data_IF_454414196531
#
_entry.id   IF_454414196531
#
_cell.length_a   1.000
_cell.length_b   1.000
_cell.length_c   1.000
_cell.angle_alpha   90.00
_cell.angle_beta   90.00
_cell.angle_gamma   90.00
#
_symmetry.space_group_name_H-M   'P 1'
#
loop_
_entity.id
_entity.type
_entity.pdbx_description
1 polymer ?
#
# COMPACT_ATOMS: atom_id res chain seq x y z
N UNK A 1 -7.31 14.62 9.83
CA UNK A 1 -8.48 13.97 9.27
C UNK A 1 -8.06 12.78 9.38
N UNK A 2 -9.08 12.24 9.69
CA UNK A 2 -8.28 10.30 10.10
C UNK A 2 -8.29 9.68 8.84
N UNK A 3 -8.57 10.46 7.83
CA UNK A 3 -8.96 9.55 6.24
C UNK A 3 -7.42 9.78 5.61
N UNK A 4 -6.25 10.88 6.63
CA UNK A 4 -4.68 10.94 5.69
C UNK A 4 -4.38 9.91 7.10
N UNK A 5 -4.34 9.07 8.08
CA UNK A 5 -3.74 8.24 8.71
C UNK A 5 -3.92 6.85 8.75
N UNK A 6 -5.30 6.32 8.52
CA UNK A 6 -5.82 5.61 8.25
C UNK A 6 -5.31 4.43 7.29
N UNK A 7 -4.81 5.07 6.36
CA UNK A 7 -3.70 4.36 5.29
C UNK A 7 -2.20 3.52 5.67
N UNK A 8 -1.87 4.21 6.98
CA UNK A 8 -0.54 4.11 7.36
C UNK A 8 -0.91 2.87 8.41
N UNK A 9 -2.08 2.19 9.28
CA UNK A 9 -2.13 1.31 10.17
C UNK A 9 -1.44 0.31 10.31
N UNK A 10 -1.97 -0.68 9.18
CA UNK A 10 -1.48 -1.97 8.72
C UNK A 10 -0.12 -1.90 8.67
N UNK A 11 1.23 -0.99 8.19
CA UNK A 11 2.32 -0.76 8.46
C UNK A 11 2.82 -0.91 9.34
N UNK A 12 2.09 0.41 10.35
CA UNK A 12 2.51 0.76 11.74
C UNK A 12 2.38 -0.61 12.33
N UNK A 13 1.37 -1.54 12.41
CA UNK A 13 1.51 -2.69 13.14
C UNK A 13 1.85 -3.69 12.87
N UNK A 14 2.62 -3.89 11.26
CA UNK A 14 3.56 -4.95 11.06
C UNK A 14 4.84 -4.66 11.24
N UNK A 15 5.04 -3.29 11.94
CA UNK A 15 6.09 -2.94 12.23
C UNK A 15 6.48 -2.72 14.27
N UNK A 16 4.92 -2.88 14.99
CA UNK A 16 4.78 -3.06 16.56
C UNK A 16 4.79 -4.53 16.42
N UNK A 17 4.14 -5.14 15.62
CA UNK A 17 4.69 -6.57 15.72
C UNK A 17 6.07 -6.96 15.65
N UNK A 18 6.77 -6.62 14.50
CA UNK A 18 8.21 -6.57 15.41
C UNK A 18 8.83 -6.81 15.94
N UNK A 19 8.62 -5.31 16.34
CA UNK A 19 9.54 -4.69 17.56
C UNK A 19 8.93 -5.72 18.81
N UNK A 20 7.60 -5.85 18.93
CA UNK A 20 7.38 -6.76 19.68
C UNK A 20 7.41 -8.42 20.12
N UNK A 21 9.01 -8.96 18.91
CA UNK A 21 9.19 -10.20 18.61
C UNK A 21 8.55 -11.20 17.74
N UNK A 22 7.70 -10.68 17.39
CA UNK A 22 6.39 -11.82 16.92
C UNK A 22 7.21 -12.15 15.08
N UNK A 23 7.37 -13.61 15.28
CA UNK A 23 8.54 -13.41 13.80
C UNK A 23 7.45 -13.54 12.80
N UNK A 24 8.49 -12.48 11.99
CA UNK A 24 8.06 -12.14 10.52
C UNK A 24 8.25 -13.57 9.68
N UNK A 25 7.51 -12.93 8.25
CA UNK A 25 8.74 -13.68 7.29
C UNK A 25 9.43 -13.52 6.95
N UNK A 26 10.12 -12.08 7.00
CA UNK A 26 11.37 -11.42 6.43
C UNK A 26 12.15 -10.94 7.53
N UNK A 27 13.60 -11.17 7.69
CA UNK A 27 14.19 -10.30 8.32
C UNK A 27 14.07 -9.34 8.70
N UNK A 28 14.94 -8.13 9.10
CA UNK A 28 14.87 -6.70 9.40
C UNK A 28 14.96 -6.05 8.19
N UNK A 29 16.15 -6.49 7.71
CA UNK A 29 16.85 -5.58 6.59
C UNK A 29 16.01 -5.47 5.45
N UNK A 30 15.62 -7.57 4.96
CA UNK A 30 14.76 -7.32 3.46
C UNK A 30 13.52 -6.75 4.04
N UNK A 31 12.96 -6.79 5.12
CA UNK A 31 11.79 -6.14 5.67
C UNK A 31 11.61 -4.66 5.19
N UNK A 32 12.63 -3.89 5.44
CA UNK A 32 12.48 -2.90 5.72
C UNK A 32 13.06 -2.37 4.20
N UNK A 33 13.71 -3.25 3.31
CA UNK A 33 13.95 -2.39 1.95
C UNK A 33 12.69 -2.91 1.23
N UNK A 34 12.24 -4.23 0.95
CA UNK A 34 11.02 -4.35 0.51
C UNK A 34 9.38 -3.16 0.55
N UNK A 35 10.01 -2.75 1.69
CA UNK A 35 9.13 -1.62 2.20
C UNK A 35 8.77 -0.39 1.43
N UNK A 36 10.48 0.30 1.45
CA UNK A 36 11.01 1.16 1.46
C UNK A 36 10.34 1.36 -0.69
N UNK A 37 11.00 0.60 -1.36
CA UNK A 37 10.96 -0.24 -2.48
C UNK A 37 9.68 -0.15 -2.84
N UNK A 38 8.88 -0.77 -2.55
CA UNK A 38 6.99 -0.67 -2.52
C UNK A 38 6.17 0.79 -2.09
N UNK A 39 6.67 1.29 -1.24
CA UNK A 39 6.29 2.82 -1.45
C UNK A 39 6.70 3.48 -2.21
N UNK A 40 8.47 3.97 -2.05
CA UNK A 40 9.02 4.49 -3.48
C UNK A 40 8.24 4.39 -4.84
N UNK A 41 7.91 2.92 -5.17
CA UNK A 41 7.55 2.44 -6.44
C UNK A 41 6.26 2.68 -6.87
N UNK A 42 5.82 2.57 -5.69
CA UNK A 42 4.27 3.13 -5.46
C UNK A 42 3.47 4.17 -5.94
N UNK A 43 4.55 5.27 -5.33
CA UNK A 43 4.41 7.19 -5.05
C UNK A 43 4.71 7.30 -6.84
N UNK A 44 5.88 7.00 -7.03
CA UNK A 44 6.58 7.06 -8.48
C UNK A 44 5.51 6.73 -9.93
N UNK A 45 4.78 5.38 -9.50
CA UNK A 45 3.97 5.39 -10.43
C UNK A 45 2.24 6.05 -10.53
N UNK A 46 2.13 6.50 -9.07
CA UNK A 46 1.07 6.89 -9.27
C UNK A 46 1.25 8.72 -9.48
N UNK A 47 2.20 9.24 -8.92
CA UNK A 47 2.83 10.58 -9.73
C UNK A 47 2.40 10.56 -11.03
N UNK A 48 3.24 9.96 -11.75
CA UNK A 48 3.22 9.42 -12.77
C UNK A 48 2.07 9.11 -14.14
N UNK A 49 0.80 8.56 -13.69
CA UNK A 49 0.09 8.17 -14.01
C UNK A 49 -1.14 9.32 -14.06
N UNK A 50 -1.15 10.26 -12.60
CA UNK A 50 -1.74 11.50 -12.13
C UNK A 50 -1.54 12.84 -13.53
N UNK A 51 -0.36 12.89 -13.58
CA UNK A 51 0.32 13.65 -14.49
C UNK A 51 -0.08 13.11 -15.90
N UNK A 52 -0.48 12.24 -16.73
CA UNK A 52 -0.88 12.27 -17.78
C UNK A 52 -2.17 11.60 -17.77
N UNK A 53 -2.79 11.04 -16.91
CA UNK A 53 -4.55 11.20 -16.95
C UNK A 53 -5.39 12.04 -16.91
N UNK A 54 -4.92 13.05 -15.91
CA UNK A 54 -6.13 14.01 -15.99
C UNK A 54 -7.28 14.02 -16.35
N UNK A 55 -7.70 13.10 -14.95
CA UNK A 55 -9.03 12.93 -14.65
C UNK A 55 -9.70 13.95 -13.69
N UNK A 56 -10.71 14.75 -13.63
CA UNK A 56 -11.17 15.62 -12.85
C UNK A 56 -11.69 14.91 -12.23
N UNK A 57 -11.60 15.23 -10.34
CA UNK A 57 -12.55 14.74 -9.50
C UNK A 57 -13.99 15.56 -9.23
N UNK A 58 -14.94 13.96 -8.82
CA UNK A 58 -15.79 14.34 -8.67
C UNK A 58 -16.69 15.67 -8.23
N UNK A 59 -15.93 15.83 -7.03
CA UNK A 59 -15.78 17.49 -6.64
C UNK A 59 -15.85 18.36 -7.81
N UNK A 60 -14.92 18.23 -8.74
CA UNK A 60 -14.53 19.85 -9.85
C UNK A 60 -13.42 20.10 -9.45
N UNK A 61 -12.42 19.86 -7.90
CA UNK A 61 -11.77 20.78 -7.71
C UNK A 61 -10.23 20.59 -8.31
N UNK A 62 -9.79 19.84 -9.06
CA UNK A 62 -8.65 19.44 -9.98
C UNK A 62 -8.99 18.06 -10.78
N UNK A 63 -7.66 18.42 -11.47
CA UNK A 63 -7.49 17.13 -12.87
C UNK A 63 -6.58 15.95 -12.51
N UNK A 64 -6.47 15.87 -11.02
CA UNK A 64 -5.55 15.11 -10.49
C UNK A 64 -6.60 13.84 -10.18
N UNK A 65 -7.75 13.21 -10.78
CA UNK A 65 -8.21 12.05 -9.50
C UNK A 65 -7.61 10.77 -9.91
N UNK A 66 -7.87 10.34 -11.13
CA UNK A 66 -7.10 8.82 -11.33
C UNK A 66 -5.22 8.67 -10.98
N UNK A 67 -4.86 7.75 -10.56
CA UNK A 67 -5.17 7.21 -9.46
C UNK A 67 -5.33 7.62 -7.92
N UNK A 68 -6.52 6.95 -7.33
CA UNK A 68 -6.11 7.60 -5.81
C UNK A 68 -5.24 6.64 -4.86
N UNK A 69 -4.41 8.12 -4.50
CA UNK A 69 -2.99 7.85 -3.95
C UNK A 69 -3.15 7.64 -2.37
N UNK A 70 -4.42 7.56 -1.51
CA UNK A 70 -5.13 7.14 -0.45
C UNK A 70 -5.08 5.69 -0.28
N UNK A 71 -5.82 5.07 -1.45
CA UNK A 71 -6.10 4.43 -1.65
C UNK A 71 -5.17 3.12 -2.22
N UNK A 72 -3.92 3.52 -2.72
CA UNK A 72 -2.88 2.90 -3.07
C UNK A 72 -1.83 2.84 -1.62
N UNK A 73 -1.92 4.20 -1.10
CA UNK A 73 -1.02 4.22 0.23
C UNK A 73 -1.53 2.72 1.21
N UNK A 74 -2.57 2.71 1.28
CA UNK A 74 -3.72 1.73 2.19
C UNK A 74 -3.77 0.02 1.61
N UNK A 75 -3.59 -0.05 0.49
CA UNK A 75 -3.40 -1.23 -0.31
C UNK A 75 -2.16 -2.05 -0.15
N UNK A 76 -1.19 -0.94 -0.31
CA UNK A 76 0.45 -1.15 -0.20
C UNK A 76 0.60 -1.29 1.38
N UNK A 77 0.12 -0.83 2.38
CA UNK A 77 0.22 -1.11 3.68
C UNK A 77 0.01 -2.29 4.00
N UNK A 78 -1.53 -2.39 3.17
CA UNK A 78 -2.25 -4.11 3.83
C UNK A 78 -1.57 -4.93 3.48
N UNK A 79 -0.94 -4.92 2.01
CA UNK A 79 -0.31 -6.31 1.75
C UNK A 79 1.12 -6.43 2.14
N UNK A 80 1.72 -5.44 2.57
CA UNK A 80 2.75 -5.81 3.67
C UNK A 80 2.74 -6.18 4.57
N UNK A 81 1.93 -6.10 5.54
CA UNK A 81 1.33 -6.49 6.67
C UNK A 81 1.25 -8.08 5.99
N UNK A 82 0.27 -8.51 5.66
CA UNK A 82 -0.40 -9.84 4.83
C UNK A 82 0.99 -10.04 4.14
N UNK A 83 2.05 -10.31 3.89
CA UNK A 83 2.66 -10.56 3.44
C UNK A 83 3.72 -11.04 4.55
N UNK A 84 4.16 -10.26 5.49
CA UNK A 84 4.73 -10.74 6.77
C UNK A 84 4.22 -11.42 7.55
N UNK A 85 2.87 -11.35 7.65
CA UNK A 85 2.19 -11.63 8.67
C UNK A 85 0.67 -12.92 8.64
N UNK A 86 0.39 -12.68 7.27
CA UNK A 86 -0.84 -13.50 6.83
C UNK A 86 -0.86 -14.66 6.77
N UNK A 87 0.35 -15.54 6.56
CA UNK A 87 0.68 -17.36 6.15
C UNK A 87 0.33 -17.37 7.71
N UNK A 88 -0.08 -17.17 8.89
CA UNK A 88 0.10 -17.18 10.20
C UNK A 88 -1.51 -17.85 10.45
N UNK A 89 -1.78 -16.80 9.82
CA UNK A 89 -3.83 -16.14 10.47
C UNK A 89 -4.43 -15.97 9.59
N UNK A 90 -5.26 -16.76 9.18
CA UNK A 90 -6.82 -15.71 8.08
C UNK A 90 -7.05 -14.26 8.65
N UNK A 91 -7.42 -13.69 10.12
CA UNK A 91 -7.64 -12.88 10.74
C UNK A 91 -6.63 -11.91 10.66
N UNK A 92 -5.17 -11.89 10.21
CA UNK A 92 -4.53 -11.02 9.92
C UNK A 92 -4.47 -10.44 8.22
N UNK A 93 -5.41 -11.15 7.38
CA UNK A 93 -5.58 -10.93 6.57
C UNK A 93 -6.83 -9.75 6.04
N UNK A 94 -7.58 -10.48 7.12
CA UNK A 94 -8.82 -9.41 7.59
C UNK A 94 -8.48 -8.28 8.27
N UNK A 95 -7.61 -8.14 9.34
CA UNK A 95 -7.12 -7.14 9.91
C UNK A 95 -6.35 -5.93 9.08
N UNK A 96 -5.59 -6.69 7.81
CA UNK A 96 -4.74 -5.76 7.16
C UNK A 96 -5.62 -5.08 6.12
N UNK A 97 -6.26 -5.96 5.56
CA UNK A 97 -7.68 -4.99 4.19
C UNK A 97 -8.46 -4.47 4.92
N UNK A 98 -9.07 -4.61 5.77
CA UNK A 98 -10.48 -3.78 6.08
C UNK A 98 -10.33 -1.93 6.56
N UNK A 99 -9.09 -1.68 7.02
CA UNK A 99 -8.83 0.01 7.05
C UNK A 99 -8.66 0.22 5.58
N UNK A 100 -7.74 -0.83 4.32
CA UNK A 100 -7.67 -0.53 3.25
C UNK A 100 -9.07 -0.14 2.46
N UNK A 101 -10.15 -1.08 2.09
CA UNK A 101 -11.21 -1.07 2.16
C UNK A 101 -11.94 0.45 2.78
N UNK A 102 -12.26 0.34 3.98
CA UNK A 102 -12.50 1.58 4.26
C UNK A 102 -12.16 3.31 3.95
N UNK A 103 -10.98 2.90 3.84
CA UNK A 103 -10.13 4.12 3.03
C UNK A 103 -10.56 4.72 1.65
N UNK A 104 -10.79 3.55 0.94
CA UNK A 104 -11.33 3.62 -0.07
C UNK A 104 -12.50 4.03 -0.64
N UNK A 105 -13.14 3.15 0.53
CA UNK A 105 -15.02 4.12 0.29
C UNK A 105 -14.88 5.43 0.82
N UNK A 106 -14.53 5.62 1.78
CA UNK A 106 -14.76 6.87 2.50
C UNK A 106 -13.96 8.21 1.47
N UNK A 107 -12.87 7.79 0.69
CA UNK A 107 -12.64 8.81 -0.93
C UNK A 107 -13.83 8.84 -1.52
N UNK A 108 -14.42 7.79 -1.81
CA UNK A 108 -15.91 7.96 -2.50
C UNK A 108 -16.94 8.63 -2.03
N UNK A 109 -16.93 8.73 -0.91
CA UNK A 109 -18.55 8.98 0.12
C UNK A 109 -18.12 10.57 0.24
N UNK A 110 -16.67 11.31 0.52
CA UNK A 110 -16.43 12.39 0.35
C UNK A 110 -15.97 13.01 -1.18
N UNK A 111 -16.73 12.32 -2.19
CA UNK A 111 -16.60 13.15 -3.41
C UNK A 111 -15.23 13.36 -3.80
N UNK A 112 -13.99 12.56 -3.40
CA UNK A 112 -12.61 12.98 -3.77
C UNK A 112 -12.57 12.15 -4.94
N UNK A 113 -12.87 10.82 -5.44
CA UNK A 113 -12.37 10.00 -6.29
C UNK A 113 -13.80 9.25 -6.98
N UNK A 114 -13.49 9.03 -8.04
CA UNK A 114 -14.44 7.80 -8.81
C UNK A 114 -13.91 6.38 -8.24
N UNK A 115 -14.77 5.43 -8.35
CA UNK A 115 -14.59 4.35 -8.29
C UNK A 115 -13.50 3.70 -8.85
N UNK A 116 -13.32 3.82 -10.40
CA UNK A 116 -12.37 3.83 -11.23
C UNK A 116 -10.88 4.14 -10.69
N UNK A 117 -10.93 5.16 -9.71
CA UNK A 117 -9.51 5.59 -9.07
C UNK A 117 -9.07 4.74 -7.97
N UNK A 118 -10.37 4.32 -7.40
CA UNK A 118 -10.25 3.85 -6.05
C UNK A 118 -9.41 2.17 -6.19
N UNK A 119 -10.26 1.81 -7.13
CA UNK A 119 -9.94 0.47 -8.13
C UNK A 119 -8.16 0.76 -8.40
N UNK A 120 -8.39 1.51 -9.60
CA UNK A 120 -6.97 1.66 -10.12
C UNK A 120 -5.70 1.81 -8.67
N UNK A 121 -5.87 2.41 -7.61
CA UNK A 121 -5.14 3.19 -6.38
C UNK A 121 -4.85 1.59 -6.09
N UNK A 122 -6.04 0.45 -5.53
CA UNK A 122 -5.71 -0.35 -5.04
C UNK A 122 -4.73 -1.80 -6.08
N UNK A 123 -4.93 -1.83 -6.81
CA UNK A 123 -4.42 -2.68 -7.88
C UNK A 123 -2.64 -1.91 -8.27
N UNK A 124 -2.52 -0.87 -8.18
CA UNK A 124 -1.18 -0.12 -8.38
C UNK A 124 -0.35 -0.39 -6.75
N UNK A 125 -1.44 -0.45 -5.85
CA UNK A 125 -1.04 -0.38 -4.34
C UNK A 125 -0.11 -1.84 -3.99
N UNK A 126 -0.84 -3.04 -5.04
CA UNK A 126 -0.84 -4.47 -4.62
C UNK A 126 0.60 -4.78 -5.15
N UNK A 127 0.46 -4.63 -6.77
CA UNK A 127 1.36 -4.55 -7.77
C UNK A 127 2.39 -4.28 -7.15
N UNK A 128 2.85 -2.82 -6.82
CA UNK A 128 4.14 -2.89 -6.37
C UNK A 128 4.63 -3.16 -4.51
N UNK A 129 3.90 -3.77 -4.25
CA UNK A 129 4.19 -4.74 -3.57
C UNK A 129 4.88 -5.85 -3.62
N UNK A 130 4.38 -6.54 -4.97
CA UNK A 130 5.02 -7.80 -5.29
C UNK A 130 6.21 -7.28 -5.80
N UNK A 131 6.39 -6.38 -7.07
CA UNK A 131 7.64 -5.56 -7.20
C UNK A 131 8.95 -5.38 -6.31
N UNK A 132 8.72 -4.63 -5.07
CA UNK A 132 9.41 -4.28 -4.17
C UNK A 132 10.32 -5.54 -3.32
N UNK A 133 8.72 -6.64 -3.27
CA UNK A 133 9.60 -7.83 -2.68
C UNK A 133 10.34 -8.69 -3.70
N UNK A 134 10.23 -8.64 -5.17
CA UNK A 134 11.42 -8.98 -5.84
C UNK A 134 12.33 -8.80 -6.06
N UNK A 135 12.16 -6.78 -6.07
CA UNK A 135 13.50 -6.13 -6.21
C UNK A 135 14.63 -6.46 -4.90
N UNK A 136 13.94 -6.54 -3.47
CA UNK A 136 14.60 -6.46 -2.53
C UNK A 136 15.30 -8.25 -2.53
N UNK A 137 14.26 -9.42 -2.76
CA UNK A 137 14.88 -10.60 -2.83
C UNK A 137 16.27 -10.50 -3.83
N UNK A 138 16.28 -10.18 -4.98
CA UNK A 138 17.36 -9.93 -6.00
C UNK A 138 18.46 -9.35 -5.10
N UNK A 139 18.35 -8.54 -4.15
CA UNK A 139 19.48 -7.99 -3.52
C UNK A 139 19.73 -9.22 -2.39
N UNK A 140 19.34 -9.39 -1.92
CA UNK A 140 19.50 -10.38 -0.70
C UNK A 140 19.97 -11.85 -1.27
N UNK A 141 19.79 -11.65 -2.80
CA UNK A 141 19.91 -13.47 -3.28
C UNK A 141 21.36 -13.68 -3.51
N UNK A 142 22.27 -12.17 -3.67
CA UNK A 142 23.25 -11.40 -4.69
C UNK A 142 24.26 -11.77 -3.49
N UNK A 143 24.06 -11.74 -2.39
CA UNK A 143 25.36 -11.71 -1.06
C UNK A 143 25.36 -13.55 -0.38
N UNK A 144 24.35 -14.30 -0.68
CA UNK A 144 24.62 -15.61 -0.29
C UNK A 144 25.38 -16.18 -0.94
N UNK A 145 26.14 -15.93 -2.14
CA UNK A 145 27.24 -16.96 -2.28
C UNK A 145 28.90 -16.30 -2.25
#
# INVERSE_FOLDING_TARGET
RYDDFLPYIPVVIMFGMKLAGIKSRSQWKPMLISTVFSFALMGITICSIKSLAGVLRPDGSDFLSFPSGHTATAFTSACLLYKEYGPKSSWIGVAAFLPAFITGLSRQLNNRHWLSDVVGGAVIGILMVEVGYCLSGLLFKEKGK
#
